data_IF_053440042572
#
_entry.id   IF_053440042572
#
_cell.length_a   1.000
_cell.length_b   1.000
_cell.length_c   1.000
_cell.angle_alpha   90.00
_cell.angle_beta   90.00
_cell.angle_gamma   90.00
#
_symmetry.space_group_name_H-M   'P 1'
#
loop_
_entity.id
_entity.type
_entity.pdbx_description
1 polymer ?
#
# COMPACT_ATOMS: atom_id res chain seq x y z
N UNK A 1 25.45 17.80 -5.91
CA UNK A 1 24.96 16.66 -4.27
C UNK A 1 23.47 16.27 -4.12
N UNK A 2 22.79 15.79 -4.30
CA UNK A 2 21.40 15.00 -4.43
C UNK A 2 20.94 14.86 -3.12
N UNK A 3 20.06 15.80 -2.00
CA UNK A 3 20.23 15.65 -1.10
C UNK A 3 19.48 14.42 -0.67
N UNK A 4 20.42 13.55 -0.10
CA UNK A 4 18.94 12.15 0.14
C UNK A 4 18.16 12.13 1.43
N UNK A 5 18.39 13.38 2.22
CA UNK A 5 17.41 13.35 3.21
C UNK A 5 16.23 14.60 2.83
N UNK A 6 15.69 14.57 2.39
CA UNK A 6 14.69 14.87 1.51
C UNK A 6 13.64 13.73 0.94
N UNK A 7 14.27 12.61 0.27
CA UNK A 7 13.28 11.40 -0.10
C UNK A 7 12.96 10.23 1.55
N UNK A 8 14.48 10.65 2.25
CA UNK A 8 14.07 10.04 3.69
C UNK A 8 12.79 10.41 4.36
N UNK A 9 13.52 11.88 4.49
CA UNK A 9 11.61 12.66 5.41
C UNK A 9 10.83 12.03 4.97
N UNK A 10 10.29 12.34 3.34
CA UNK A 10 9.06 12.02 2.90
C UNK A 10 8.79 11.00 2.74
N UNK A 11 9.83 9.71 2.90
CA UNK A 11 9.33 8.25 3.51
C UNK A 11 8.86 7.60 5.20
N UNK A 12 9.45 8.92 5.85
CA UNK A 12 9.50 9.09 6.86
C UNK A 12 8.00 9.39 7.52
N UNK A 13 7.36 10.44 6.61
CA UNK A 13 6.05 11.50 7.25
C UNK A 13 5.34 10.61 6.70
N UNK A 14 5.43 9.84 5.49
CA UNK A 14 4.11 8.93 4.96
C UNK A 14 4.31 7.69 5.74
N UNK A 15 5.08 7.45 6.48
CA UNK A 15 5.40 5.79 7.09
C UNK A 15 4.68 6.77 8.63
N UNK A 16 4.96 7.11 9.29
CA UNK A 16 4.28 7.64 10.87
C UNK A 16 3.11 7.71 10.97
N UNK A 17 2.43 8.38 10.43
CA UNK A 17 0.69 7.81 10.48
C UNK A 17 0.30 6.13 11.13
N UNK A 18 0.82 5.75 10.48
CA UNK A 18 0.70 4.47 10.26
C UNK A 18 1.34 3.29 11.31
N UNK A 19 2.53 4.03 11.74
CA UNK A 19 2.80 3.11 13.11
C UNK A 19 2.48 3.92 14.63
N UNK A 20 2.03 5.00 14.23
CA UNK A 20 1.85 6.01 15.41
C UNK A 20 0.28 5.36 16.20
N UNK A 21 -0.21 4.54 16.18
CA UNK A 21 -1.54 4.04 16.76
C UNK A 21 -0.98 2.40 17.03
N UNK A 22 0.10 1.81 17.38
CA UNK A 22 0.01 0.71 17.13
C UNK A 22 -0.35 -0.40 16.38
N UNK A 23 -1.73 0.23 15.65
CA UNK A 23 -2.09 -0.76 14.43
C UNK A 23 -2.84 0.22 13.51
N UNK A 24 -2.60 -0.10 12.51
CA UNK A 24 -3.74 1.22 11.45
C UNK A 24 -5.17 1.05 11.54
N UNK A 25 -5.48 2.20 11.49
CA UNK A 25 -6.74 2.44 12.10
C UNK A 25 -7.73 2.66 10.55
N UNK A 26 -8.01 1.92 9.82
CA UNK A 26 -8.58 1.88 8.42
C UNK A 26 -9.89 0.98 8.35
N UNK A 27 -10.80 1.43 7.76
CA UNK A 27 -12.57 1.00 8.14
C UNK A 27 -11.97 -0.48 7.73
N UNK A 28 -12.17 -0.64 6.28
CA UNK A 28 -11.75 -2.17 5.55
C UNK A 28 -10.58 -3.19 5.79
N UNK A 29 -9.77 -2.58 6.60
CA UNK A 29 -8.57 -3.30 6.83
C UNK A 29 -9.03 -4.39 7.43
N UNK A 30 -9.92 -4.05 8.78
CA UNK A 30 -10.20 -5.52 9.11
C UNK A 30 -10.62 -6.23 8.58
N UNK A 31 -11.28 -6.75 7.84
CA UNK A 31 -11.89 -7.38 6.57
C UNK A 31 -11.08 -7.99 6.01
N UNK A 32 -10.26 -7.34 5.45
CA UNK A 32 -9.11 -8.10 4.76
C UNK A 32 -7.97 -9.03 5.52
N UNK A 33 -7.98 -8.41 6.90
CA UNK A 33 -7.07 -9.01 7.84
C UNK A 33 -8.02 -10.46 8.22
N UNK A 34 -8.85 -10.18 8.37
CA UNK A 34 -10.10 -11.06 8.87
C UNK A 34 -10.01 -12.37 7.32
N UNK A 35 -10.12 -11.75 6.39
CA UNK A 35 -10.21 -13.03 5.32
C UNK A 35 -8.88 -13.82 4.90
N UNK A 36 -7.88 -13.35 5.56
CA UNK A 36 -6.36 -14.14 5.50
C UNK A 36 -6.35 -15.01 6.23
N UNK A 37 -7.04 -14.53 7.85
CA UNK A 37 -7.00 -15.59 8.81
C UNK A 37 -8.03 -16.86 8.31
N UNK A 38 -8.96 -16.35 7.81
CA UNK A 38 -9.93 -17.59 7.48
C UNK A 38 -9.71 -18.27 6.79
N UNK A 39 -8.58 -17.64 5.58
CA UNK A 39 -8.11 -18.72 4.41
C UNK A 39 -7.21 -19.67 5.09
N UNK A 40 -6.62 -19.16 6.40
CA UNK A 40 -4.94 -20.06 6.83
C UNK A 40 -6.20 -20.85 7.49
N UNK A 41 -7.18 -20.70 8.61
CA UNK A 41 -8.01 -21.47 9.13
C UNK A 41 -8.47 -23.06 8.25
N UNK A 42 -9.50 -22.28 6.83
CA UNK A 42 -9.34 -23.38 5.84
C UNK A 42 -8.71 -24.02 5.37
N UNK A 43 -7.41 -23.79 5.07
CA UNK A 43 -6.29 -24.82 4.85
C UNK A 43 -5.95 -25.97 6.05
N UNK A 44 -5.69 -25.00 6.90
CA UNK A 44 -5.47 -25.90 8.43
C UNK A 44 -6.43 -27.44 8.54
N UNK A 45 -7.66 -26.66 7.98
CA UNK A 45 -9.42 -27.81 8.08
C UNK A 45 -9.81 -27.70 9.36
N UNK A 46 -9.78 -26.60 9.43
CA UNK A 46 -9.88 -26.56 10.82
C UNK A 46 -11.67 -25.68 11.07
N UNK A 47 -11.91 -25.02 9.68
CA UNK A 47 -12.95 -24.26 8.98
C UNK A 47 -13.92 -25.50 8.06
N UNK A 48 -14.02 -26.59 9.04
CA UNK A 48 -15.58 -27.61 8.00
C UNK A 48 -16.67 -26.66 7.48
N UNK A 49 -17.01 -27.19 6.10
CA UNK A 49 -18.13 -26.76 5.20
C UNK A 49 -17.45 -25.11 4.60
N UNK A 50 -16.28 -24.70 4.65
CA UNK A 50 -16.06 -23.59 3.95
C UNK A 50 -15.38 -23.79 2.94
N UNK A 51 -14.75 -22.96 1.71
CA UNK A 51 -13.36 -23.42 0.98
C UNK A 51 -13.20 -22.36 0.29
N UNK A 52 -12.16 -22.32 -0.07
CA UNK A 52 -11.61 -21.04 -0.79
C UNK A 52 -11.78 -21.11 -1.69
N UNK A 53 -12.64 -20.15 -2.14
CA UNK A 53 -13.14 -19.54 -3.97
C UNK A 53 -12.13 -18.77 -4.59
N UNK A 54 -11.40 -19.45 -6.11
CA UNK A 54 -10.15 -19.02 -6.38
C UNK A 54 -10.19 -17.86 -6.87
N UNK A 55 -10.21 -16.38 -6.59
CA UNK A 55 -10.42 -14.94 -7.13
C UNK A 55 -8.83 -14.90 -7.30
N UNK A 56 -8.76 -14.16 -8.52
CA UNK A 56 -7.54 -13.77 -9.10
C UNK A 56 -7.32 -12.07 -8.91
N UNK A 57 -8.35 -11.80 -9.38
CA UNK A 57 -8.04 -10.25 -8.69
C UNK A 57 -8.62 -9.75 -7.50
N UNK A 58 -7.95 -8.37 -7.02
CA UNK A 58 -8.60 -7.74 -5.80
C UNK A 58 -7.55 -8.26 -4.81
N UNK A 59 -6.59 -9.22 -4.92
CA UNK A 59 -6.34 -9.80 -3.58
C UNK A 59 -5.12 -9.93 -3.74
N UNK A 60 -3.98 -8.77 -3.89
CA UNK A 60 -2.73 -8.34 -3.61
C UNK A 60 -2.30 -8.41 -2.56
N UNK A 61 -3.16 -7.22 -1.56
CA UNK A 61 -2.96 -7.25 -0.01
C UNK A 61 -3.11 -8.20 0.29
N UNK A 62 -4.27 -9.15 0.50
CA UNK A 62 -4.35 -10.51 0.97
C UNK A 62 -2.94 -11.44 1.17
N UNK A 63 -2.49 -11.57 -0.46
CA UNK A 63 -0.92 -11.97 -0.87
C UNK A 63 0.16 -11.89 -0.10
N UNK A 64 0.18 -10.74 -0.20
CA UNK A 64 1.27 -9.90 0.92
C UNK A 64 1.21 -10.21 2.64
N UNK A 65 -0.39 -10.44 3.07
CA UNK A 65 -0.12 -10.83 4.27
C UNK A 65 0.46 -11.86 4.28
N UNK A 66 -0.63 -12.89 3.55
CA UNK A 66 -0.19 -14.33 3.65
C UNK A 66 1.19 -14.79 3.44
N UNK A 67 2.15 -14.02 2.88
CA UNK A 67 3.48 -14.22 2.90
C UNK A 67 4.41 -13.99 4.07
N UNK A 68 3.96 -12.46 4.78
CA UNK A 68 4.49 -12.12 5.84
C UNK A 68 3.68 -12.68 7.35
N UNK A 69 2.65 -13.75 7.31
CA UNK A 69 2.50 -14.22 7.90
C UNK A 69 3.37 -15.70 8.13
N UNK A 70 4.37 -15.69 7.15
CA UNK A 70 5.11 -16.66 7.34
C UNK A 70 5.98 -16.58 8.57
N UNK A 71 6.31 -14.85 8.83
CA UNK A 71 7.74 -14.47 9.78
C UNK A 71 6.95 -13.47 10.86
N UNK A 72 5.63 -13.13 10.95
CA UNK A 72 4.88 -12.15 11.43
C UNK A 72 4.02 -12.64 12.28
N UNK A 73 3.51 -12.44 13.39
CA UNK A 73 2.34 -11.61 14.12
C UNK A 73 1.20 -11.11 13.09
N UNK A 74 0.00 -11.55 12.98
CA UNK A 74 -0.88 -10.63 12.35
C UNK A 74 -1.09 -9.16 12.45
N UNK A 75 -0.58 -8.64 13.51
CA UNK A 75 -0.36 -6.84 13.89
C UNK A 75 0.76 -6.88 13.43
N UNK A 76 1.72 -6.83 13.12
CA UNK A 76 3.25 -6.59 12.57
C UNK A 76 2.68 -6.86 10.90
N UNK A 77 2.28 -8.04 10.43
CA UNK A 77 2.25 -8.53 9.17
C UNK A 77 1.37 -7.30 8.48
N UNK A 78 0.00 -6.81 9.29
CA UNK A 78 -1.14 -6.06 9.15
C UNK A 78 -0.34 -4.53 8.67
N UNK A 79 0.56 -4.29 10.06
CA UNK A 79 0.97 -3.24 9.65
C UNK A 79 2.31 -2.93 8.91
N UNK A 80 2.82 -3.92 8.61
CA UNK A 80 3.87 -4.00 7.51
C UNK A 80 3.13 -3.84 5.65
N UNK A 81 1.88 -4.70 5.80
CA UNK A 81 1.43 -4.59 4.78
C UNK A 81 0.49 -3.33 4.16
N UNK A 82 -0.03 -2.89 5.19
CA UNK A 82 -0.68 -1.45 5.29
C UNK A 82 0.20 -0.37 4.58
N UNK A 83 1.29 -0.30 5.56
CA UNK A 83 2.50 0.68 5.47
C UNK A 83 2.91 0.62 3.85
N UNK A 84 3.00 -0.58 3.12
CA UNK A 84 3.47 -1.18 1.92
C UNK A 84 2.67 -0.29 1.27
N UNK A 85 1.28 0.12 1.16
CA UNK A 85 0.51 0.25 0.35
C UNK A 85 0.30 1.62 0.28
N UNK A 86 0.60 2.64 1.34
CA UNK A 86 0.75 4.06 1.59
C UNK A 86 1.94 4.17 1.22
N UNK A 87 3.46 3.28 0.98
CA UNK A 87 4.27 4.25 0.17
C UNK A 87 4.58 3.52 -1.29
N UNK A 88 3.75 2.72 -1.61
CA UNK A 88 3.71 2.47 -3.26
C UNK A 88 2.25 3.58 -3.47
N UNK A 89 1.30 3.98 -2.57
CA UNK A 89 0.24 4.68 -3.40
C UNK A 89 1.13 6.01 -3.11
N UNK A 90 1.83 6.90 -1.96
CA UNK A 90 2.08 7.79 -2.13
C UNK A 90 3.84 8.01 -2.50
N UNK A 91 4.42 7.22 -2.87
CA UNK A 91 5.84 7.18 -3.75
C UNK A 91 5.39 7.07 -5.53
N UNK A 92 4.23 6.07 -5.66
CA UNK A 92 3.53 6.45 -6.76
C UNK A 92 2.99 7.76 -7.75
N UNK A 93 2.33 8.52 -6.63
CA UNK A 93 1.84 9.76 -6.91
C UNK A 93 3.47 10.93 -7.48
N UNK A 94 4.15 10.74 -6.11
CA UNK A 94 5.74 11.45 -6.05
C UNK A 94 6.10 11.57 -7.57
N UNK A 95 6.03 9.82 -7.78
CA UNK A 95 6.85 9.81 -9.47
C UNK A 95 6.26 10.11 -10.42
N UNK A 96 5.03 10.04 -10.55
CA UNK A 96 4.25 10.44 -11.63
C UNK A 96 4.31 12.23 -11.84
N UNK A 97 4.27 12.75 -10.47
CA UNK A 97 4.32 14.21 -10.27
C UNK A 97 5.80 14.85 -10.65
N UNK A 98 6.63 14.48 -10.06
CA UNK A 98 7.78 14.21 -10.51
C UNK A 98 8.62 14.63 -12.25
N UNK A 99 8.01 12.82 -12.75
CA UNK A 99 7.86 12.99 -14.49
C UNK A 99 7.01 14.11 -15.22
N UNK A 100 5.87 14.21 -14.65
CA UNK A 100 5.17 15.61 -15.47
C UNK A 100 5.61 16.53 -14.96
N UNK A 101 5.44 16.79 -14.32
CA UNK A 101 6.53 18.51 -13.67
C UNK A 101 7.94 18.58 -14.12
N UNK A 102 8.44 17.65 -14.35
CA UNK A 102 10.51 17.48 -14.93
C UNK A 102 10.97 18.50 -13.64
N UNK A 103 10.67 18.23 -12.45
CA UNK A 103 11.50 18.68 -11.57
C UNK A 103 11.29 17.87 -10.48
N UNK A 104 12.15 18.77 -9.30
CA UNK A 104 11.75 17.91 -8.04
C UNK A 104 10.34 18.64 -7.31
N UNK A 105 9.64 17.17 -7.20
CA UNK A 105 8.19 17.68 -6.17
C UNK A 105 8.29 18.21 -4.74
N UNK A 106 9.51 18.63 -4.01
CA UNK A 106 9.96 18.62 -2.71
C UNK A 106 8.61 19.79 -2.14
N UNK A 107 8.18 20.66 -3.04
CA UNK A 107 7.10 21.59 -2.94
C UNK A 107 5.85 21.55 -2.59
N UNK A 108 5.71 20.13 -2.96
CA UNK A 108 4.07 19.42 -2.76
C UNK A 108 4.53 18.73 -2.26
N UNK A 109 5.66 18.12 -1.30
CA UNK A 109 5.35 17.47 -0.18
C UNK A 109 4.34 17.23 0.50
N UNK A 110 3.80 18.22 1.16
CA UNK A 110 2.43 18.28 1.95
C UNK A 110 1.16 17.95 1.47
N UNK A 111 1.39 18.01 -0.22
CA UNK A 111 -0.26 17.94 -0.42
C UNK A 111 -0.09 16.46 -0.54
N UNK A 112 1.01 15.38 -1.27
CA UNK A 112 1.18 14.73 -1.38
C UNK A 112 1.35 13.56 -0.30
N UNK A 113 1.41 14.30 0.82
CA UNK A 113 1.29 13.82 2.38
C UNK A 113 -0.28 13.70 2.87
N UNK A 114 -1.26 14.46 1.86
CA UNK A 114 -2.48 14.70 2.93
C UNK A 114 -2.84 13.53 1.86
N UNK A 115 -2.69 13.62 0.25
CA UNK A 115 -3.54 12.92 -0.41
C UNK A 115 -3.20 11.66 -0.27
N UNK A 116 -2.24 10.96 0.04
CA UNK A 116 -1.35 9.43 0.29
C UNK A 116 -2.75 9.20 1.99
N UNK A 117 -2.84 10.18 3.21
CA UNK A 117 -3.23 9.39 3.92
C UNK A 117 -4.84 10.22 4.06
N UNK A 118 -5.57 10.68 2.46
CA UNK A 118 -6.57 10.80 2.91
C UNK A 118 -8.36 9.48 2.49
N UNK A 119 -9.09 10.30 2.01
CA UNK A 119 -10.01 9.33 1.93
C UNK A 119 -9.61 7.50 1.76
N UNK A 120 -9.35 7.00 0.58
CA UNK A 120 -8.58 6.11 0.73
C UNK A 120 -8.12 5.19 1.71
N UNK A 121 -7.37 5.89 2.13
CA UNK A 121 -6.40 5.33 3.07
C UNK A 121 -6.84 4.77 4.47
N UNK A 122 -7.90 6.13 4.49
CA UNK A 122 -8.66 6.15 6.10
C UNK A 122 -9.95 5.04 5.63
N UNK A 123 -10.72 4.78 4.23
CA UNK A 123 -10.98 3.49 3.85
C UNK A 123 -10.83 2.17 4.29
N UNK A 124 -9.29 2.00 4.18
CA UNK A 124 -8.67 0.61 4.33
C UNK A 124 -8.48 -0.08 2.59
N UNK A 125 -9.11 0.54 1.67
CA UNK A 125 -9.21 -0.01 0.32
C UNK A 125 -7.47 -0.34 -0.57
N UNK A 126 -6.88 -1.28 0.49
CA UNK A 126 -5.72 -1.47 0.04
C UNK A 126 -5.10 -1.84 -1.24
N UNK A 127 -5.93 -3.13 -1.52
CA UNK A 127 -5.81 -3.11 -3.06
C UNK A 127 -6.01 -1.94 -4.14
N UNK A 128 -6.72 -1.18 -3.95
CA UNK A 128 -7.24 -0.15 -4.69
C UNK A 128 -5.53 0.71 -4.64
N UNK A 129 -4.90 0.90 -3.33
CA UNK A 129 -3.99 1.85 -3.11
C UNK A 129 -2.89 1.10 -3.95
N UNK A 130 -2.28 0.33 -3.93
CA UNK A 130 -1.81 -0.34 -5.01
C UNK A 130 -1.51 -0.54 -6.21
N UNK A 131 -2.74 -0.46 -6.47
CA UNK A 131 -3.38 -0.63 -7.75
C UNK A 131 -2.91 0.87 -8.58
N UNK A 132 -3.49 1.62 -7.80
CA UNK A 132 -3.26 3.30 -8.69
C UNK A 132 -1.62 4.00 -8.34
N UNK A 133 -1.17 3.07 -6.82
CA UNK A 133 0.00 3.46 -6.76
C UNK A 133 1.19 2.93 -7.80
N UNK A 134 0.81 2.08 -8.35
CA UNK A 134 1.97 0.95 -9.39
C UNK A 134 1.48 1.86 -10.64
N UNK A 135 0.16 1.50 -11.12
CA UNK A 135 0.14 2.49 -11.83
C UNK A 135 0.68 4.02 -12.28
N UNK A 136 0.40 4.81 -11.49
CA UNK A 136 1.79 5.64 -11.46
C UNK A 136 2.44 5.50 -11.46
N UNK A 137 3.48 4.61 -10.86
CA UNK A 137 4.86 4.75 -10.96
C UNK A 137 5.05 4.32 -12.30
N UNK A 138 4.26 3.33 -12.94
CA UNK A 138 4.68 2.87 -14.32
C UNK A 138 4.48 3.91 -15.15
N UNK A 139 3.68 5.20 -15.25
CA UNK A 139 2.77 5.95 -16.14
C UNK A 139 3.88 6.93 -17.01
N UNK A 140 5.18 7.43 -16.07
CA UNK A 140 5.96 7.96 -16.64
C UNK A 140 6.77 7.54 -17.99
N UNK A 141 6.88 5.81 -17.45
CA UNK A 141 7.81 4.81 -18.67
C UNK A 141 7.16 4.66 -19.92
N UNK A 142 5.46 4.63 -19.52
CA UNK A 142 4.83 4.29 -20.80
C UNK A 142 4.39 5.89 -21.51
N UNK A 143 4.90 6.80 -20.80
CA UNK A 143 4.40 8.12 -21.51
C UNK A 143 5.88 8.37 -22.29
N UNK A 144 6.73 7.78 -21.74
CA UNK A 144 8.55 8.21 -22.23
C UNK A 144 8.67 7.42 -23.72
N UNK A 145 8.11 6.20 -23.48
CA UNK A 145 7.91 5.19 -24.65
C UNK A 145 7.49 5.43 -25.89
N UNK A 146 5.94 6.42 -25.46
CA UNK A 146 5.31 6.20 -27.00
C UNK A 146 5.49 7.78 -27.36
N UNK A 147 7.04 7.91 -27.63
CA UNK A 147 7.43 9.06 -28.99
C UNK A 147 7.30 8.39 -30.23
N UNK A 148 5.73 8.34 -30.77
CA UNK A 148 5.67 7.89 -31.91
C UNK A 148 6.04 9.43 -32.89
#
# INVERSE_FOLDING_TARGET
MSSIWRPAAFVLALLTPVFWAGRPQAADLPSHTYNVWLAQLIRQGEAPGLWIEPVILNTLYERLMDLLLGWLSYAAAESIAFAFCVLVLGGGAALWVRAAAGRAVWGLAPLLLAAAHGFVTQAGFANFMLSVGFAAAAGPGLLAGGRW
#
